data_IF_688918550291
#
_entry.id   IF_688918550291
#
_cell.length_a   1.000
_cell.length_b   1.000
_cell.length_c   1.000
_cell.angle_alpha   90.00
_cell.angle_beta   90.00
_cell.angle_gamma   90.00
#
_symmetry.space_group_name_H-M   'P 1'
#
loop_
_entity.id
_entity.type
_entity.pdbx_description
1 polymer ?
#
# COMPACT_ATOMS: atom_id res chain seq x y z
N UNK A 1 -0.62 25.82 1.80
CA UNK A 1 0.50 25.75 3.14
C UNK A 1 1.07 24.88 3.37
N UNK A 2 2.57 25.18 3.89
CA UNK A 2 3.44 24.10 4.06
C UNK A 2 3.40 24.31 5.73
N UNK A 3 2.75 23.60 6.36
CA UNK A 3 2.74 23.41 7.85
C UNK A 3 2.52 22.27 8.53
N UNK A 4 3.46 21.48 9.31
CA UNK A 4 2.68 20.58 9.99
C UNK A 4 4.29 19.47 9.82
N UNK A 5 4.07 18.82 8.71
CA UNK A 5 4.47 17.26 8.52
C UNK A 5 5.81 17.58 7.86
N UNK A 6 6.05 19.06 6.89
CA UNK A 6 7.35 18.59 5.96
C UNK A 6 8.69 19.38 6.49
N UNK A 7 8.33 20.68 7.42
CA UNK A 7 9.50 21.40 8.00
C UNK A 7 10.55 21.00 8.23
N UNK A 8 10.89 19.84 7.99
CA UNK A 8 12.54 19.39 8.63
C UNK A 8 12.69 18.30 7.21
N UNK A 9 12.33 18.03 6.66
CA UNK A 9 12.90 16.95 5.74
C UNK A 9 12.85 17.49 4.19
N UNK A 10 13.80 17.80 3.70
CA UNK A 10 14.13 17.74 2.30
C UNK A 10 14.03 17.00 1.11
N UNK A 11 13.54 15.92 1.48
CA UNK A 11 12.84 15.04 0.97
C UNK A 11 11.42 14.72 0.58
N UNK A 12 11.02 16.24 0.85
CA UNK A 12 9.44 16.21 1.20
C UNK A 12 8.77 17.20 0.14
N UNK A 13 9.59 18.37 -0.93
CA UNK A 13 9.37 19.16 -1.24
C UNK A 13 8.17 18.12 -2.74
N UNK A 14 7.23 18.45 -3.15
CA UNK A 14 6.55 17.61 -3.99
C UNK A 14 6.98 17.68 -5.35
N UNK A 15 7.36 18.83 -6.04
CA UNK A 15 8.14 18.68 -6.84
C UNK A 15 9.46 17.52 -7.40
N UNK A 16 10.83 17.64 -6.13
CA UNK A 16 11.15 16.72 -5.99
C UNK A 16 10.87 15.14 -5.54
N UNK A 17 9.58 15.25 -4.98
CA UNK A 17 9.00 13.85 -5.29
C UNK A 17 8.73 13.11 -6.10
N UNK A 18 7.84 14.04 -6.73
CA UNK A 18 7.42 13.91 -8.61
C UNK A 18 8.50 13.93 -9.09
N UNK A 19 9.92 14.60 -9.36
CA UNK A 19 11.25 13.62 -10.02
C UNK A 19 11.40 12.52 -9.79
N UNK A 20 11.49 11.78 -8.69
CA UNK A 20 11.88 10.93 -8.46
C UNK A 20 11.12 9.56 -8.55
N UNK A 21 9.99 9.98 -8.91
CA UNK A 21 8.58 8.90 -9.65
C UNK A 21 8.99 8.82 -11.47
N UNK A 22 9.42 10.10 -11.70
CA UNK A 22 9.22 10.30 -13.47
C UNK A 22 10.57 9.53 -13.87
N UNK A 23 11.95 9.73 -12.67
CA UNK A 23 13.13 9.13 -12.83
C UNK A 23 13.10 7.56 -12.69
N UNK A 24 12.30 6.86 -11.73
CA UNK A 24 11.84 5.67 -11.35
C UNK A 24 11.36 4.97 -12.72
N UNK A 25 10.30 5.96 -13.17
CA UNK A 25 9.65 5.19 -14.22
C UNK A 25 10.27 5.18 -16.00
N UNK A 26 11.36 5.93 -16.13
CA UNK A 26 12.55 6.46 -16.64
C UNK A 26 13.32 5.29 -17.03
N UNK A 27 13.85 4.81 -15.69
CA UNK A 27 14.63 3.41 -16.01
C UNK A 27 14.02 2.45 -15.62
N UNK A 28 12.28 2.24 -15.52
CA UNK A 28 11.83 1.01 -15.47
C UNK A 28 11.71 0.41 -14.33
N UNK A 29 11.94 0.88 -13.38
CA UNK A 29 11.76 0.32 -11.52
C UNK A 29 10.52 0.40 -11.43
N UNK A 30 9.95 -0.94 -10.90
CA UNK A 30 8.86 -1.24 -9.96
C UNK A 30 8.85 -0.30 -8.64
N UNK A 31 7.91 0.61 -8.78
CA UNK A 31 7.91 1.41 -7.80
C UNK A 31 6.63 1.55 -6.90
N UNK A 32 6.86 1.75 -5.44
CA UNK A 32 5.81 1.62 -4.59
C UNK A 32 5.36 3.27 -4.26
N UNK A 33 4.14 4.23 -4.73
CA UNK A 33 3.76 5.41 -4.38
C UNK A 33 2.41 5.22 -3.11
N UNK A 34 2.21 6.10 -2.84
CA UNK A 34 0.90 6.31 -2.00
C UNK A 34 0.71 7.72 -1.33
N UNK A 35 -0.83 7.93 -0.64
CA UNK A 35 -1.05 9.15 -0.09
C UNK A 35 -0.57 8.47 1.79
N UNK A 36 -0.22 9.69 2.43
CA UNK A 36 -0.44 9.44 4.20
C UNK A 36 -1.84 10.44 4.56
N UNK A 37 -2.92 10.01 4.77
CA UNK A 37 -3.94 10.34 5.69
C UNK A 37 -3.64 11.06 6.42
N UNK A 38 -4.59 12.31 7.38
CA UNK A 38 -4.66 13.20 8.23
C UNK A 38 -3.25 13.86 8.88
N UNK A 39 -2.44 14.09 7.71
CA UNK A 39 -1.14 15.32 8.00
C UNK A 39 -1.79 16.78 8.16
N UNK A 40 -2.70 17.39 7.77
CA UNK A 40 -2.96 18.75 8.00
C UNK A 40 -3.65 18.92 6.70
N UNK A 41 -3.82 18.10 5.64
CA UNK A 41 -3.99 18.53 3.89
C UNK A 41 -5.47 18.53 3.87
N UNK A 42 -5.91 18.85 3.13
CA UNK A 42 -7.22 18.85 2.72
C UNK A 42 -7.75 18.08 1.88
N UNK A 43 -8.70 17.65 1.19
CA UNK A 43 -9.28 16.91 0.07
C UNK A 43 -9.10 17.18 -1.37
N UNK A 44 -8.80 18.49 -1.58
CA UNK A 44 -7.94 18.61 -2.79
C UNK A 44 -6.48 18.26 -3.32
N UNK A 45 -6.17 18.33 -2.11
CA UNK A 45 -4.51 18.00 -2.42
C UNK A 45 -4.40 16.54 -1.88
N UNK A 46 -5.22 15.51 -1.27
CA UNK A 46 -5.08 14.35 -1.73
C UNK A 46 -5.89 13.84 -2.91
N UNK A 47 -6.59 14.67 -3.83
CA UNK A 47 -7.41 14.06 -4.96
C UNK A 47 -5.90 14.74 -5.74
N UNK A 48 -5.34 15.68 -5.88
CA UNK A 48 -4.39 16.13 -6.01
C UNK A 48 -3.14 14.91 -6.46
N UNK A 49 -2.73 14.77 -5.23
CA UNK A 49 -1.75 13.52 -5.45
C UNK A 49 -1.76 12.39 -5.93
N UNK A 50 -3.47 11.83 -6.10
CA UNK A 50 -3.59 10.51 -6.58
C UNK A 50 -3.96 10.92 -8.17
N UNK A 51 -4.01 11.83 -8.91
CA UNK A 51 -4.32 12.09 -9.81
C UNK A 51 -2.66 12.53 -10.25
N UNK A 52 -2.17 12.87 -9.69
CA UNK A 52 -0.36 12.80 -9.97
C UNK A 52 0.45 11.70 -10.11
N UNK A 53 -0.34 10.68 -8.83
CA UNK A 53 0.28 9.07 -9.52
C UNK A 53 -0.18 8.19 -10.66
N UNK A 54 -1.24 8.71 -10.81
CA UNK A 54 -2.26 8.31 -12.00
C UNK A 54 -1.69 8.74 -13.38
N UNK A 55 -1.14 10.07 -13.51
CA UNK A 55 -0.54 10.26 -15.13
C UNK A 55 0.72 9.84 -14.84
N UNK A 56 1.36 9.56 -13.95
CA UNK A 56 2.85 8.99 -13.88
C UNK A 56 2.86 8.11 -14.12
N UNK A 57 1.70 7.05 -13.53
CA UNK A 57 1.85 5.36 -13.97
C UNK A 57 1.23 5.66 -15.30
N UNK A 58 0.13 6.00 -15.65
CA UNK A 58 0.11 6.19 -17.68
C UNK A 58 1.12 6.52 -18.38
N UNK A 59 1.90 7.20 -17.96
CA UNK A 59 2.68 7.63 -18.90
C UNK A 59 4.09 6.77 -19.20
N UNK A 60 4.22 6.11 -17.80
CA UNK A 60 5.37 4.89 -17.58
C UNK A 60 5.21 3.72 -17.07
N UNK A 61 3.93 3.25 -16.65
CA UNK A 61 3.70 1.83 -16.22
C UNK A 61 4.18 1.47 -15.36
N UNK A 62 4.78 2.10 -14.42
CA UNK A 62 6.12 1.13 -13.62
C UNK A 62 5.42 1.03 -12.18
N UNK A 63 4.49 2.12 -11.55
CA UNK A 63 3.94 2.27 -10.50
C UNK A 63 3.49 0.98 -10.63
N UNK A 64 3.67 -0.54 -9.64
CA UNK A 64 2.95 -1.30 -9.15
C UNK A 64 1.82 -1.26 -8.06
N UNK A 65 2.27 -0.85 -7.09
CA UNK A 65 1.33 -0.28 -6.01
C UNK A 65 1.48 1.10 -5.51
N UNK A 66 0.00 1.65 -4.90
CA UNK A 66 -0.38 3.15 -4.14
C UNK A 66 -0.92 2.51 -2.88
N UNK A 67 -0.32 2.60 -1.83
CA UNK A 67 -0.62 2.87 -0.48
C UNK A 67 -1.64 3.94 -0.14
N UNK A 68 -2.86 3.71 0.48
CA UNK A 68 -3.41 4.89 1.01
C UNK A 68 -3.77 4.46 2.70
N UNK A 69 -2.47 5.38 3.53
CA UNK A 69 -2.09 5.29 4.86
C UNK A 69 -2.48 6.34 5.32
N UNK A 70 -3.53 6.18 6.52
CA UNK A 70 -4.02 6.62 7.76
C UNK A 70 -2.37 7.35 8.86
N UNK A 71 -2.22 8.39 9.45
CA UNK A 71 -1.00 8.96 10.13
C UNK A 71 -2.03 8.54 11.47
N UNK A 72 -1.37 8.26 12.56
CA UNK A 72 -2.07 8.22 13.77
C UNK A 72 -0.91 9.14 14.59
N UNK A 73 -1.70 10.41 15.01
CA UNK A 73 -0.80 11.25 15.78
C UNK A 73 -0.02 10.03 17.56
N UNK A 74 1.25 10.61 17.49
CA UNK A 74 2.00 9.97 18.69
C UNK A 74 1.98 10.98 19.32
N UNK A 75 1.78 11.04 20.68
CA UNK A 75 2.43 11.73 22.07
C UNK A 75 3.50 12.17 21.88
N UNK A 76 4.10 13.32 21.88
CA UNK A 76 5.44 13.95 21.96
C UNK A 76 6.12 14.08 20.60
N UNK A 77 5.40 14.21 19.74
CA UNK A 77 5.30 14.90 18.13
C UNK A 77 4.51 16.02 17.93
N UNK A 78 5.05 16.77 17.11
CA UNK A 78 5.13 18.13 16.52
C UNK A 78 3.19 17.99 16.21
N UNK A 79 2.79 17.02 15.70
CA UNK A 79 1.48 16.20 15.18
C UNK A 79 0.90 15.47 16.00
N UNK A 80 1.21 15.32 17.23
CA UNK A 80 0.79 14.96 18.45
C UNK A 80 -1.27 15.19 18.53
N UNK A 81 -1.20 16.66 18.06
CA UNK A 81 -2.51 17.17 18.58
C UNK A 81 -3.12 17.44 17.39
N UNK A 82 -2.72 16.47 15.88
CA UNK A 82 -4.24 16.90 14.54
C UNK A 82 -5.28 15.55 15.23
N UNK A 83 -6.00 15.82 14.17
CA UNK A 83 -7.43 14.70 14.68
C UNK A 83 -6.87 13.27 13.77
N UNK A 84 -7.25 12.27 14.26
CA UNK A 84 -7.20 10.65 13.79
C UNK A 84 -8.54 11.05 12.98
N UNK A 85 -8.24 10.41 11.53
CA UNK A 85 -9.22 10.21 10.71
C UNK A 85 -10.34 8.90 11.17
N UNK A 86 -11.34 8.96 10.80
CA UNK A 86 -12.20 7.36 11.34
C UNK A 86 -11.84 6.92 10.30
N UNK A 87 -12.05 5.12 10.82
CA UNK A 87 -11.81 4.23 9.81
C UNK A 87 -12.98 4.01 9.11
N UNK A 88 -14.33 4.61 8.67
CA UNK A 88 -15.10 5.15 8.02
C UNK A 88 -14.30 6.08 6.79
N UNK A 89 -13.71 7.11 6.94
CA UNK A 89 -13.26 8.21 6.66
C UNK A 89 -11.54 7.44 5.53
N UNK A 90 -11.00 6.52 6.35
CA UNK A 90 -9.86 5.82 5.45
C UNK A 90 -10.69 4.50 4.44
N UNK A 91 -11.30 4.08 4.40
CA UNK A 91 -12.22 3.48 4.18
C UNK A 91 -12.82 3.97 2.37
N UNK A 92 -13.39 5.10 2.91
CA UNK A 92 -13.40 6.28 0.97
C UNK A 92 -12.50 7.16 0.38
N UNK A 93 -11.18 7.13 1.20
CA UNK A 93 -9.58 7.70 0.63
C UNK A 93 -9.78 6.01 0.15
N UNK A 94 -9.68 5.01 0.35
CA UNK A 94 -9.33 3.76 -0.64
C UNK A 94 -9.99 3.38 -1.85
N UNK A 95 -11.43 3.69 -1.59
CA UNK A 95 -12.44 3.76 -2.37
C UNK A 95 -12.43 4.62 -3.38
N UNK A 96 -12.00 5.71 -3.28
CA UNK A 96 -11.26 7.15 -4.26
C UNK A 96 -10.40 6.63 -4.81
N UNK A 97 -9.63 6.18 -3.85
CA UNK A 97 -8.31 5.64 -4.43
C UNK A 97 -8.05 4.92 -5.88
N UNK A 98 -8.87 3.92 -5.36
CA UNK A 98 -9.67 2.45 -6.65
C UNK A 98 -10.43 3.49 -7.52
N UNK A 99 -11.18 4.14 -7.46
CA UNK A 99 -11.72 5.03 -8.55
C UNK A 99 -11.18 5.56 -9.96
N UNK A 100 -9.76 6.62 -8.81
CA UNK A 100 -9.09 7.67 -9.77
C UNK A 100 -7.77 6.37 -10.24
N UNK A 101 -7.28 5.49 -9.74
CA UNK A 101 -6.10 4.68 -9.81
C UNK A 101 -6.73 3.78 -11.09
N UNK A 102 -7.86 3.74 -11.45
CA UNK A 102 -8.31 2.04 -12.27
C UNK A 102 -8.31 0.60 -11.52
N UNK A 103 -8.87 -0.05 -12.15
CA UNK A 103 -8.92 -1.36 -11.96
C UNK A 103 -8.05 -2.09 -11.68
N UNK A 104 -6.85 -2.02 -12.14
CA UNK A 104 -5.74 -2.57 -12.52
C UNK A 104 -4.57 -2.16 -11.58
N UNK A 105 -4.82 -0.99 -11.27
CA UNK A 105 -3.76 -0.59 -10.04
C UNK A 105 -3.56 -1.36 -8.90
N UNK A 106 -2.51 -1.81 -8.14
CA UNK A 106 -2.64 -1.99 -6.84
C UNK A 106 -2.95 -1.30 -6.16
N UNK A 107 -4.20 -1.20 -5.08
CA UNK A 107 -4.21 -0.38 -3.65
C UNK A 107 -4.37 -1.33 -2.64
N UNK A 108 -3.28 -0.67 -1.87
CA UNK A 108 -2.80 -1.29 -0.47
C UNK A 108 -3.02 -0.18 0.63
N UNK A 109 -4.17 -0.67 1.78
CA UNK A 109 -4.31 -0.14 2.99
C UNK A 109 -3.98 -0.89 4.33
N UNK A 110 -3.03 -0.38 5.26
CA UNK A 110 -2.51 -1.38 5.74
C UNK A 110 -3.32 -1.66 7.11
N UNK A 111 -3.42 -3.34 7.33
CA UNK A 111 -4.73 -3.74 8.02
C UNK A 111 -4.69 -3.18 9.84
N UNK A 112 -3.13 -2.86 10.67
CA UNK A 112 -3.05 -2.70 11.52
C UNK A 112 -3.45 -1.00 12.14
N UNK A 113 -3.55 -0.32 10.96
CA UNK A 113 -4.31 1.16 11.34
C UNK A 113 -5.55 1.82 11.13
N UNK A 114 -6.38 0.57 10.61
CA UNK A 114 -7.66 0.75 10.80
C UNK A 114 -8.56 -0.64 11.12
N UNK A 115 -8.16 -1.31 12.50
CA UNK A 115 -8.31 -2.42 12.55
C UNK A 115 -9.74 -2.76 12.74
N UNK A 116 -10.89 -2.01 13.06
CA UNK A 116 -11.75 -2.01 13.14
C UNK A 116 -12.59 -2.17 11.97
N UNK A 117 -12.14 -1.88 10.81
CA UNK A 117 -12.36 -1.86 9.67
C UNK A 117 -11.90 -2.39 8.24
N UNK A 118 -11.38 -3.58 8.78
CA UNK A 118 -10.53 -4.68 7.60
C UNK A 118 -11.94 -5.19 6.76
N UNK A 119 -12.99 -5.29 6.98
CA UNK A 119 -14.18 -6.25 6.15
C UNK A 119 -14.66 -4.61 5.26
N UNK A 120 -14.43 -3.42 5.76
CA UNK A 120 -14.88 -2.49 4.99
C UNK A 120 -13.95 -1.90 4.05
N UNK A 121 -12.62 -1.61 4.28
CA UNK A 121 -11.68 -1.79 3.68
C UNK A 121 -11.26 -2.29 2.53
N UNK A 122 -11.94 -4.03 2.91
CA UNK A 122 -11.40 -4.82 1.60
C UNK A 122 -12.54 -4.61 0.55
N UNK A 123 -13.80 -4.47 0.94
CA UNK A 123 -15.26 -3.78 0.06
C UNK A 123 -14.65 -2.47 -0.76
N UNK A 124 -14.00 -1.56 0.35
CA UNK A 124 -13.82 -0.22 -0.75
C UNK A 124 -12.45 -0.44 -1.97
N UNK A 125 -12.28 -1.82 -2.57
CA UNK A 125 -11.76 -2.23 -3.28
C UNK A 125 -10.23 -2.14 -3.29
N UNK A 126 -9.80 -1.87 -2.14
CA UNK A 126 -8.23 -2.80 -1.61
C UNK A 126 -7.85 -4.45 -2.46
N UNK A 127 -7.16 -4.40 -2.62
CA UNK A 127 -6.42 -5.82 -3.03
C UNK A 127 -4.96 -6.01 -2.42
N UNK A 128 -4.73 -5.22 -1.83
CA UNK A 128 -3.71 -5.48 -0.99
C UNK A 128 -3.58 -5.12 0.95
N UNK A 129 -3.26 -5.82 1.58
CA UNK A 129 -3.06 -5.06 3.20
C UNK A 129 -1.38 -4.88 3.48
N UNK A 130 -0.74 -5.19 2.46
CA UNK A 130 0.80 -4.38 2.56
C UNK A 130 1.55 -5.44 3.40
N UNK A 131 3.08 -5.10 4.01
CA UNK A 131 3.56 -6.04 5.32
C UNK A 131 2.76 -6.14 6.26
N UNK A 132 2.28 -7.65 6.14
CA UNK A 132 1.97 -8.57 7.81
C UNK A 132 2.65 -9.25 8.41
N UNK A 133 3.19 -9.05 9.69
CA UNK A 133 4.24 -10.38 10.21
C UNK A 133 3.35 -10.62 11.48
N UNK A 134 3.47 -12.41 11.71
CA UNK A 134 3.25 -13.07 12.68
C UNK A 134 4.50 -13.05 13.58
N UNK A 135 5.16 -12.61 13.12
CA UNK A 135 7.02 -12.59 13.51
C UNK A 135 7.46 -11.39 14.51
N UNK A 136 7.14 -10.06 13.74
CA UNK A 136 7.35 -8.71 14.33
C UNK A 136 6.71 -7.55 14.66
N UNK A 137 7.10 -6.94 15.11
CA UNK A 137 6.00 -5.65 15.26
C UNK A 137 6.12 -4.74 13.82
N UNK A 138 5.34 -4.43 14.14
CA UNK A 138 5.37 -2.59 13.03
C UNK A 138 6.10 -1.57 13.84
N UNK A 139 7.51 -1.50 13.24
CA UNK A 139 8.40 -0.65 13.63
C UNK A 139 8.40 0.87 13.10
N UNK A 140 7.51 1.49 12.64
CA UNK A 140 6.91 2.63 12.10
C UNK A 140 5.58 2.84 13.53
N UNK A 141 4.95 1.68 13.50
CA UNK A 141 3.99 2.02 14.42
C UNK A 141 3.84 0.67 15.47
N UNK A 142 4.80 0.54 16.50
CA UNK A 142 4.96 -0.05 17.40
C UNK A 142 3.68 -0.26 18.09
N UNK A 143 2.82 0.74 18.36
CA UNK A 143 1.63 0.77 18.78
C UNK A 143 0.25 0.30 18.68
N UNK A 144 0.48 -0.06 17.12
CA UNK A 144 -0.58 -0.60 16.20
C UNK A 144 0.06 -2.18 15.90
N UNK A 145 -0.56 -3.11 16.46
CA UNK A 145 0.35 -4.35 16.37
C UNK A 145 -0.50 -5.01 14.96
N UNK A 146 0.17 -5.91 14.19
CA UNK A 146 -0.35 -6.31 13.37
C UNK A 146 -1.42 -7.49 13.58
N UNK A 147 -2.39 -7.68 12.59
CA UNK A 147 -3.93 -8.38 12.58
C UNK A 147 -3.19 -10.06 12.49
N UNK A 148 -4.05 -10.73 13.78
CA UNK A 148 -3.65 -12.44 13.06
C UNK A 148 -3.97 -12.93 11.91
N UNK A 149 -3.23 -13.83 11.16
CA UNK A 149 -3.66 -13.94 10.00
C UNK A 149 -4.69 -14.56 9.72
N UNK A 150 -5.46 -15.18 10.73
CA UNK A 150 -6.58 -15.98 10.85
C UNK A 150 -7.72 -14.67 10.27
N UNK A 151 -7.57 -13.87 11.21
CA UNK A 151 -8.62 -12.96 11.23
C UNK A 151 -8.85 -12.35 10.21
N UNK A 152 -7.76 -11.66 9.72
CA UNK A 152 -7.52 -11.08 8.08
C UNK A 152 -7.91 -11.87 7.39
N UNK A 153 -7.53 -13.65 6.87
CA UNK A 153 -8.03 -13.85 5.84
C UNK A 153 -9.70 -14.52 6.63
N UNK A 154 -10.58 -14.82 7.45
CA UNK A 154 -11.71 -14.05 7.46
C UNK A 154 -12.12 -12.88 7.40
N UNK A 155 -11.70 -11.73 7.44
CA UNK A 155 -12.09 -10.37 6.88
C UNK A 155 -11.76 -10.50 5.78
N UNK A 156 -11.11 -10.93 5.19
CA UNK A 156 -10.68 -10.84 3.77
C UNK A 156 -12.01 -11.65 2.86
N UNK A 157 -12.23 -13.27 3.74
CA UNK A 157 -13.65 -14.08 3.00
C UNK A 157 -14.83 -13.45 3.09
N UNK A 158 -14.71 -12.59 4.10
CA UNK A 158 -16.27 -11.93 4.69
C UNK A 158 -16.66 -10.83 3.47
N UNK A 159 -15.35 -10.44 2.84
CA UNK A 159 -15.51 -9.47 1.96
C UNK A 159 -15.77 -9.72 0.20
N UNK A 160 -15.76 -11.71 0.02
CA UNK A 160 -16.00 -12.41 -1.08
C UNK A 160 -14.72 -12.07 -1.71
N UNK A 161 -13.34 -11.86 -1.41
CA UNK A 161 -12.10 -12.06 -1.66
C UNK A 161 -11.14 -13.04 -1.01
N UNK A 162 -9.98 -13.33 -1.64
CA UNK A 162 -9.68 -14.65 -0.95
C UNK A 162 -7.92 -13.99 -0.77
N UNK A 163 -7.50 -14.28 0.41
CA UNK A 163 -6.04 -13.88 1.20
C UNK A 163 -5.45 -14.56 0.12
N UNK A 164 -3.98 -14.21 -0.45
CA UNK A 164 -3.27 -14.80 -0.88
C UNK A 164 -1.81 -14.00 -0.44
N UNK A 165 -0.81 -14.60 -0.30
CA UNK A 165 0.58 -14.31 -0.04
C UNK A 165 1.34 -13.86 -1.29
N UNK A 166 2.13 -13.08 -1.27
CA UNK A 166 2.83 -12.33 -2.80
C UNK A 166 4.30 -11.76 -1.98
N UNK A 167 5.24 -12.29 -3.19
CA UNK A 167 6.46 -11.81 -3.17
C UNK A 167 6.75 -10.19 -2.60
N UNK A 168 7.68 -9.55 -2.95
CA UNK A 168 7.74 -8.28 -2.63
C UNK A 168 7.35 -7.33 -3.85
N UNK A 169 7.37 -8.30 -5.21
CA UNK A 169 7.07 -8.11 -6.62
C UNK A 169 6.07 -8.49 -6.91
N UNK A 170 5.05 -7.60 -7.23
CA UNK A 170 3.62 -8.03 -7.80
C UNK A 170 3.78 -9.39 -9.32
N UNK A 171 2.66 -10.11 -9.14
CA UNK A 171 2.22 -10.96 -10.50
C UNK A 171 2.79 -10.03 -11.52
N UNK A 172 2.30 -9.50 -11.91
CA UNK A 172 1.98 -8.31 -13.28
C UNK A 172 3.44 -8.39 -13.76
N UNK A 173 4.24 -7.61 -12.45
CA UNK A 173 5.62 -7.49 -12.64
C UNK A 173 6.46 -8.43 -13.24
N UNK A 174 6.44 -9.44 -12.10
CA UNK A 174 7.09 -11.40 -12.29
C UNK A 174 7.21 -11.79 -13.25
N UNK A 175 5.99 -11.65 -13.77
CA UNK A 175 5.26 -12.81 -14.70
C UNK A 175 5.30 -11.96 -16.24
N UNK A 176 4.86 -10.82 -16.23
CA UNK A 176 4.98 -9.59 -17.46
C UNK A 176 5.75 -8.89 -18.08
N UNK A 177 6.61 -9.10 -17.14
CA UNK A 177 8.24 -7.86 -17.04
C UNK A 177 9.21 -9.05 -16.99
N UNK A 178 9.94 -9.65 -17.86
CA UNK A 178 10.96 -10.73 -17.74
C UNK A 178 12.40 -9.92 -17.58
N UNK A 179 12.37 -9.31 -18.49
CA UNK A 179 13.52 -8.25 -18.50
C UNK A 179 13.97 -6.83 -17.66
N UNK A 180 13.18 -6.91 -16.34
CA UNK A 180 13.56 -5.80 -15.00
C UNK A 180 14.15 -6.77 -14.47
N UNK A 181 14.45 -8.15 -14.32
CA UNK A 181 14.89 -8.93 -12.95
C UNK A 181 16.24 -9.52 -13.82
N UNK A 182 17.13 -9.15 -12.94
CA UNK A 182 17.78 -10.13 -13.23
C UNK A 182 17.61 -11.43 -13.60
N UNK A 183 18.47 -12.20 -14.40
CA UNK A 183 17.96 -13.45 -14.95
C UNK A 183 17.79 -14.61 -13.59
N UNK A 184 19.10 -14.36 -12.74
CA UNK A 184 19.36 -15.16 -11.67
C UNK A 184 17.98 -14.96 -10.66
N UNK A 185 17.92 -13.45 -10.16
CA UNK A 185 16.57 -13.35 -9.45
C UNK A 185 15.64 -13.82 -9.37
N UNK A 186 15.00 -13.59 -10.79
CA UNK A 186 14.05 -14.15 -11.70
C UNK A 186 13.60 -15.51 -11.20
N UNK A 187 14.70 -16.45 -12.04
CA UNK A 187 14.36 -17.93 -11.65
C UNK A 187 14.45 -17.79 -10.25
N UNK A 188 14.99 -17.36 -10.03
CA UNK A 188 14.34 -17.94 -8.03
C UNK A 188 13.25 -16.90 -7.66
N UNK A 189 13.06 -16.59 -8.02
CA UNK A 189 11.28 -15.76 -7.46
C UNK A 189 10.52 -17.00 -8.23
N UNK A 190 10.62 -17.25 -9.23
CA UNK A 190 9.41 -18.06 -10.45
C UNK A 190 9.44 -19.39 -9.53
N UNK A 191 10.17 -20.03 -8.51
CA UNK A 191 10.52 -21.00 -8.12
C UNK A 191 9.79 -20.69 -6.87
N UNK A 192 9.25 -19.88 -6.25
CA UNK A 192 8.46 -19.65 -5.25
C UNK A 192 7.14 -19.62 -5.56
N UNK A 193 6.90 -19.03 -6.38
CA UNK A 193 5.31 -18.48 -7.06
C UNK A 193 4.56 -19.66 -7.99
N UNK A 194 3.20 -19.62 -7.70
CA UNK A 194 2.48 -20.46 -8.66
C UNK A 194 1.97 -19.84 -10.10
N UNK A 195 1.54 -20.24 -10.75
CA UNK A 195 1.12 -20.26 -12.02
C UNK A 195 0.83 -18.59 -12.37
N UNK A 196 -0.13 -18.09 -11.11
CA UNK A 196 -0.67 -16.94 -11.22
C UNK A 196 0.60 -16.20 -10.52
N UNK A 197 1.81 -16.41 -10.03
CA UNK A 197 2.77 -15.27 -9.19
C UNK A 197 2.82 -15.16 -7.79
N UNK A 198 1.67 -15.45 -7.26
CA UNK A 198 1.52 -15.54 -6.43
C UNK A 198 2.37 -16.55 -5.20
N UNK A 199 2.43 -16.53 -4.23
CA UNK A 199 3.30 -17.26 -3.47
C UNK A 199 2.79 -18.89 -3.04
N UNK A 200 3.46 -19.72 -3.69
CA UNK A 200 3.40 -21.23 -3.58
C UNK A 200 3.00 -21.74 -1.97
N UNK A 201 2.08 -22.59 -1.95
CA UNK A 201 1.80 -22.86 -0.56
C UNK A 201 3.16 -23.68 0.42
N UNK A 202 2.74 -23.04 1.42
CA UNK A 202 1.94 -23.02 2.25
C UNK A 202 1.35 -21.92 2.71
N UNK A 203 -0.21 -21.72 3.15
CA UNK A 203 -1.09 -20.71 4.00
C UNK A 203 -0.90 -21.01 5.18
N UNK A 204 -0.30 -19.69 5.88
CA UNK A 204 -0.02 -20.05 7.33
C UNK A 204 -1.42 -19.97 7.87
N UNK A 205 -2.50 -19.22 7.21
CA UNK A 205 -3.71 -18.85 8.01
C UNK A 205 -4.46 -20.14 8.13
N UNK A 206 -4.07 -21.09 7.19
CA UNK A 206 -5.06 -22.45 7.13
C UNK A 206 -4.39 -23.86 8.03
N UNK A 207 -3.32 -23.91 8.15
CA UNK A 207 -2.58 -24.77 8.86
C UNK A 207 -2.92 -25.13 10.59
N UNK A 208 -3.52 -24.54 11.18
CA UNK A 208 -3.86 -24.99 12.55
C UNK A 208 -5.19 -24.94 13.01
N UNK A 209 -6.09 -25.76 12.44
CA UNK A 209 -7.32 -25.95 13.35
C UNK A 209 -7.27 -26.98 13.94
#
# INVERSE_FOLDING_TARGET
SLSGAHFWAPDKDPALRLRMHEEAGELRIPFTSGILLGIGENPAERIDTLLAIRDVHAKHGHIQEVIVQPFHPKPGTPMAALPQLSDAEVAGWVALARLVLGPSMNVQAPPNLAPEALALLARSGLNDWGGVSPLTIDFINPEAPWPKLRELARATSASGQRLVERLPVYPEELLGRPDFFDPAVRAAALRLVDATGFRAAPRPWEEAA
#
